data_IF_808016667871
#
_entry.id   IF_808016667871
#
_cell.length_a   1.000
_cell.length_b   1.000
_cell.length_c   1.000
_cell.angle_alpha   90.00
_cell.angle_beta   90.00
_cell.angle_gamma   90.00
#
_symmetry.space_group_name_H-M   'P 1'
#
loop_
_entity.id
_entity.type
_entity.pdbx_description
1 polymer ?
#
# COMPACT_ATOMS: atom_id res chain seq x y z
N UNK A 1 -2.35 -9.68 -21.46
CA UNK A 1 -1.98 -10.46 -20.49
C UNK A 1 -1.96 -9.36 -18.99
N UNK A 2 -2.69 -8.82 -18.24
CA UNK A 2 -2.68 -8.43 -17.82
C UNK A 2 -1.67 -8.65 -16.17
N UNK A 3 -0.67 -8.24 -15.43
CA UNK A 3 -0.47 -8.67 -14.24
C UNK A 3 -0.88 -8.29 -13.33
N UNK A 4 -2.23 -8.66 -13.16
CA UNK A 4 -3.10 -8.34 -11.55
C UNK A 4 -3.13 -9.68 -10.84
N UNK A 5 -2.02 -10.33 -10.72
CA UNK A 5 -1.78 -11.45 -9.35
C UNK A 5 -1.61 -10.74 -7.81
N UNK A 6 -2.12 -9.69 -7.54
CA UNK A 6 -1.97 -9.34 -6.22
C UNK A 6 -2.98 -8.14 -6.19
N UNK A 7 -3.96 -8.30 -5.03
CA UNK A 7 -5.46 -8.32 -4.74
C UNK A 7 -4.89 -6.93 -3.92
N UNK A 8 -4.49 -5.24 -4.68
CA UNK A 8 -4.75 -3.92 -4.61
C UNK A 8 -5.64 -3.99 -3.88
N UNK A 9 -5.62 -3.13 -2.42
CA UNK A 9 -6.74 -2.62 -1.95
C UNK A 9 -6.35 -0.85 -1.51
N UNK A 10 -7.10 -0.21 -2.06
CA UNK A 10 -7.41 1.04 -2.22
C UNK A 10 -7.75 1.76 -0.86
N UNK A 11 -6.65 2.78 0.12
CA UNK A 11 -7.26 3.37 0.88
C UNK A 11 -8.77 4.08 1.17
N UNK A 12 -9.40 4.24 1.63
CA UNK A 12 -10.82 4.82 1.84
C UNK A 12 -10.46 6.63 2.11
N UNK A 13 -9.43 6.65 2.17
CA UNK A 13 -8.99 8.16 2.61
C UNK A 13 -8.48 8.60 0.80
N UNK A 14 -8.08 8.13 0.11
CA UNK A 14 -8.07 8.14 -1.72
C UNK A 14 -9.79 8.33 -2.10
N UNK A 15 -9.81 9.68 -1.78
CA UNK A 15 -10.94 10.57 -2.41
C UNK A 15 -11.35 12.06 -1.91
N UNK A 16 -12.19 12.61 -2.70
CA UNK A 16 -12.72 13.60 -2.12
C UNK A 16 -11.73 15.26 -2.69
N UNK A 17 -11.37 16.52 -1.96
CA UNK A 17 -10.87 17.06 -2.07
C UNK A 17 -9.41 17.18 -2.04
N UNK A 18 -9.37 15.53 -1.20
CA UNK A 18 -7.89 14.88 -0.70
C UNK A 18 -6.67 14.69 -1.64
N UNK A 19 -5.75 14.51 -1.79
CA UNK A 19 -4.70 14.17 -2.76
C UNK A 19 -3.90 12.82 -2.22
N UNK A 20 -4.23 12.53 -1.14
CA UNK A 20 -3.69 11.10 -0.37
C UNK A 20 -3.87 9.74 -1.11
N UNK A 21 -3.78 9.69 -2.60
CA UNK A 21 -4.62 8.47 -3.38
C UNK A 21 -3.02 7.01 -2.91
N UNK A 22 -3.45 5.98 -2.16
CA UNK A 22 -2.61 4.95 -1.26
C UNK A 22 -3.31 3.80 -1.87
N UNK A 23 -2.74 2.82 -2.34
CA UNK A 23 -3.07 1.46 -2.57
C UNK A 23 -2.30 0.61 -1.69
N UNK A 24 -2.38 -0.57 -1.09
CA UNK A 24 -1.84 -1.51 -0.90
C UNK A 24 -2.35 -2.93 -1.15
N UNK A 25 -0.94 -3.86 -1.58
CA UNK A 25 -1.30 -5.33 -1.48
C UNK A 25 -0.37 -6.06 -0.94
N UNK A 26 -0.89 -7.16 -0.16
CA UNK A 26 -0.33 -8.57 0.94
C UNK A 26 -0.10 -9.36 -0.05
N UNK A 27 1.07 -9.98 -0.15
CA UNK A 27 1.65 -11.27 -0.43
C UNK A 27 2.03 -11.95 0.60
N UNK A 28 2.73 -13.43 0.78
CA UNK A 28 3.24 -14.04 1.26
C UNK A 28 4.64 -14.07 1.63
N UNK A 29 5.64 -12.78 1.01
CA UNK A 29 6.56 -12.28 1.29
C UNK A 29 7.17 -11.01 1.19
N UNK A 30 6.06 -9.97 0.88
CA UNK A 30 5.73 -8.64 0.59
C UNK A 30 4.81 -7.84 0.63
N UNK A 31 4.80 -6.85 1.44
CA UNK A 31 3.74 -5.60 1.40
C UNK A 31 4.13 -4.52 0.32
N UNK A 32 3.14 -4.59 -0.81
CA UNK A 32 3.56 -3.44 -1.36
C UNK A 32 2.50 -2.03 -1.54
N UNK A 33 3.16 -1.22 -1.50
CA UNK A 33 2.56 0.46 -1.39
C UNK A 33 2.94 0.87 -2.05
N UNK A 34 1.61 1.76 -3.12
CA UNK A 34 1.59 2.33 -4.31
C UNK A 34 0.37 3.85 -4.52
N UNK A 35 1.16 5.01 -5.44
CA UNK A 35 0.55 5.77 -5.56
C UNK A 35 -0.90 5.31 -6.22
N UNK A 36 -2.14 5.53 -5.95
CA UNK A 36 -3.02 5.32 -7.18
C UNK A 36 -3.08 5.70 -8.27
N UNK A 37 -2.55 6.81 -8.66
CA UNK A 37 -2.75 7.78 -9.64
C UNK A 37 -1.53 7.77 -10.54
N UNK A 38 -0.46 7.37 -9.87
CA UNK A 38 0.72 6.88 -10.30
C UNK A 38 1.30 5.26 -9.89
N UNK A 39 0.93 4.08 -10.96
CA UNK A 39 1.07 2.80 -10.14
C UNK A 39 2.53 2.48 -10.48
N UNK A 40 3.41 2.95 -11.25
CA UNK A 40 4.37 2.59 -11.52
C UNK A 40 5.71 2.51 -10.32
N UNK A 41 5.95 3.56 -9.54
CA UNK A 41 6.63 3.63 -8.12
C UNK A 41 5.85 2.50 -7.79
N UNK A 42 6.18 2.00 -7.26
CA UNK A 42 6.09 0.79 -6.18
C UNK A 42 6.93 0.45 -4.75
N UNK A 43 6.80 0.74 -3.72
CA UNK A 43 7.65 0.11 -2.53
C UNK A 43 7.00 -1.24 -2.04
N UNK A 44 8.23 -1.64 -1.96
CA UNK A 44 8.03 -3.23 -1.45
C UNK A 44 8.57 -3.51 -0.26
N UNK A 45 7.48 -4.11 1.28
CA UNK A 45 8.26 -4.07 2.30
C UNK A 45 8.36 -5.94 2.36
N UNK A 46 9.38 -5.93 3.70
CA UNK A 46 8.86 -7.70 4.17
C UNK A 46 7.64 -7.10 4.93
N UNK A 47 7.47 -8.57 5.23
CA UNK A 47 5.87 -8.44 6.12
C UNK A 47 6.49 -8.22 7.99
N UNK A 48 7.74 -8.37 8.27
CA UNK A 48 8.91 -7.74 9.35
C UNK A 48 8.92 -6.16 9.40
N UNK A 49 9.00 -5.61 8.30
CA UNK A 49 9.03 -4.24 8.39
C UNK A 49 7.83 -3.09 8.64
N UNK A 50 6.84 -3.59 7.49
CA UNK A 50 5.82 -3.29 7.77
C UNK A 50 5.11 -4.05 9.02
N UNK A 51 5.10 -4.61 9.94
CA UNK A 51 4.68 -4.94 11.17
C UNK A 51 5.31 -3.82 12.01
N UNK A 52 6.75 -3.45 11.93
CA UNK A 52 7.68 -2.36 12.78
C UNK A 52 6.46 -1.40 12.38
N UNK A 53 6.85 -1.10 11.13
CA UNK A 53 6.62 0.13 10.90
C UNK A 53 5.07 0.64 11.21
N UNK A 54 4.09 0.10 11.03
CA UNK A 54 2.54 -0.09 11.81
C UNK A 54 2.73 0.01 13.32
N UNK A 55 4.00 -0.81 14.15
CA UNK A 55 3.75 -0.65 15.31
C UNK A 55 4.76 0.41 16.22
N UNK A 56 5.45 1.10 15.11
CA UNK A 56 5.79 2.80 15.29
C UNK A 56 5.00 3.61 15.50
N UNK A 57 3.55 3.88 14.73
CA UNK A 57 2.77 4.66 14.99
C UNK A 57 2.36 5.12 16.13
N UNK A 58 2.39 6.40 16.67
CA UNK A 58 1.43 7.06 17.87
C UNK A 58 0.09 6.42 17.46
N UNK A 59 -0.34 5.79 18.81
CA UNK A 59 -1.90 5.54 18.91
C UNK A 59 -3.08 6.52 19.14
N UNK A 60 -3.89 6.52 18.11
CA UNK A 60 -5.10 7.29 18.28
C UNK A 60 -5.79 7.60 19.36
#
# INVERSE_FOLDING_TARGET
MSSEARRWRKSSYSGGANTNCVEVAFASEAVGVRDSKNTAPRLAFTPTSWRAFLGGLPRR
#
